data_IF_118917874589
#
_entry.id   IF_118917874589
#
_cell.length_a   1.000
_cell.length_b   1.000
_cell.length_c   1.000
_cell.angle_alpha   90.00
_cell.angle_beta   90.00
_cell.angle_gamma   90.00
#
_symmetry.space_group_name_H-M   'P 1'
#
loop_
_entity.id
_entity.type
_entity.pdbx_description
1 polymer ?
#
# COMPACT_ATOMS: atom_id res chain seq x y z
N UNK A 1 9.28 11.99 88.36
CA UNK A 1 8.04 11.45 89.30
C UNK A 1 6.80 11.84 87.93
N UNK A 2 6.10 11.17 87.97
CA UNK A 2 4.52 11.08 86.90
C UNK A 2 4.94 11.97 85.50
N UNK A 3 5.30 11.47 84.50
CA UNK A 3 5.12 11.81 82.91
C UNK A 3 3.89 11.00 82.76
N UNK A 4 2.82 12.29 82.15
CA UNK A 4 1.31 12.27 82.05
C UNK A 4 1.04 11.72 80.54
N UNK A 5 0.39 11.22 80.22
CA UNK A 5 -0.05 10.80 79.27
C UNK A 5 -1.04 11.58 78.31
N UNK A 6 -0.69 12.03 77.32
CA UNK A 6 -1.49 13.09 76.54
C UNK A 6 -2.47 12.01 75.47
N UNK A 7 -3.45 11.04 75.28
CA UNK A 7 -4.22 11.27 74.08
C UNK A 7 -4.34 11.99 72.84
N UNK A 8 -3.98 11.65 71.79
CA UNK A 8 -4.55 12.40 70.69
C UNK A 8 -5.81 12.08 69.85
N UNK A 9 -6.77 13.07 69.67
CA UNK A 9 -8.14 13.07 68.96
C UNK A 9 -7.79 12.11 67.50
N UNK A 10 -8.57 11.53 67.42
CA UNK A 10 -8.71 10.47 65.67
C UNK A 10 -9.52 11.83 65.16
N UNK A 11 -9.00 11.82 63.83
CA UNK A 11 -9.65 12.38 62.89
C UNK A 11 -11.17 12.14 62.42
N UNK A 12 -12.25 12.77 62.34
CA UNK A 12 -13.45 12.61 61.74
C UNK A 12 -13.24 12.58 60.56
N UNK A 13 -13.92 11.47 59.76
CA UNK A 13 -14.58 10.79 58.30
C UNK A 13 -15.10 12.28 57.93
N UNK A 14 -14.85 13.05 56.95
CA UNK A 14 -16.19 13.73 56.15
C UNK A 14 -16.57 13.30 55.23
N UNK A 15 -17.70 12.60 55.08
CA UNK A 15 -18.11 12.01 53.82
C UNK A 15 -18.27 13.26 52.32
N UNK A 16 -17.03 12.57 51.48
CA UNK A 16 -16.80 13.00 50.59
C UNK A 16 -18.66 12.73 49.42
N UNK A 17 -18.74 14.13 48.60
CA UNK A 17 -20.31 13.89 48.03
C UNK A 17 -19.99 13.37 46.77
N UNK A 18 -21.12 12.35 46.95
CA UNK A 18 -21.38 11.55 45.46
C UNK A 18 -21.72 12.51 43.78
N UNK A 19 -20.22 12.44 43.05
CA UNK A 19 -20.35 13.34 41.61
C UNK A 19 -21.66 12.62 41.21
N UNK A 20 -22.51 13.61 40.49
CA UNK A 20 -23.66 13.41 39.79
C UNK A 20 -23.69 12.76 38.46
N UNK A 21 -24.00 11.74 37.63
CA UNK A 21 -23.61 11.17 36.79
C UNK A 21 -22.96 12.42 35.37
N UNK A 22 -21.53 12.50 35.54
CA UNK A 22 -21.34 12.90 33.79
C UNK A 22 -21.79 12.28 32.63
N UNK A 23 -22.69 12.02 32.26
CA UNK A 23 -23.28 11.29 30.78
C UNK A 23 -21.87 12.32 29.59
N UNK A 24 -21.29 11.17 29.13
CA UNK A 24 -20.01 11.41 27.99
C UNK A 24 -20.91 12.45 27.32
N UNK A 25 -20.50 12.93 27.07
CA UNK A 25 -20.51 14.46 26.34
C UNK A 25 -20.07 14.01 24.53
N UNK A 26 -20.73 13.61 23.83
CA UNK A 26 -21.20 13.05 22.36
C UNK A 26 -20.62 14.05 21.54
N UNK A 27 -18.78 14.08 21.84
CA UNK A 27 -18.28 15.35 20.81
C UNK A 27 -18.60 14.79 19.21
N UNK A 28 -19.50 15.74 18.81
CA UNK A 28 -20.39 15.79 17.50
C UNK A 28 -18.94 16.24 16.87
N UNK A 29 -18.39 15.05 16.10
CA UNK A 29 -16.83 14.46 15.10
C UNK A 29 -17.53 15.72 13.74
N UNK A 30 -16.40 16.97 14.12
CA UNK A 30 -16.66 17.82 12.79
C UNK A 30 -16.19 16.98 11.47
N UNK A 31 -17.13 17.50 10.23
CA UNK A 31 -17.80 17.09 8.79
C UNK A 31 -15.86 17.09 8.37
N UNK A 32 -14.76 17.70 9.01
CA UNK A 32 -13.27 17.43 8.54
C UNK A 32 -12.75 16.52 9.13
N UNK A 33 -13.25 15.78 10.44
CA UNK A 33 -12.51 14.08 10.78
C UNK A 33 -13.29 13.24 9.94
N UNK A 34 -14.79 13.58 9.58
CA UNK A 34 -14.93 12.00 8.65
C UNK A 34 -14.13 12.25 7.13
N UNK A 35 -14.38 13.14 6.75
CA UNK A 35 -13.50 13.97 5.28
C UNK A 35 -12.25 12.64 5.34
N UNK A 36 -11.23 13.33 6.74
CA UNK A 36 -10.23 12.74 7.01
C UNK A 36 -9.89 10.98 6.72
N UNK A 37 -11.18 10.49 7.78
CA UNK A 37 -11.07 8.69 8.29
C UNK A 37 -11.58 8.44 6.53
N UNK A 38 -12.28 9.05 5.57
CA UNK A 38 -12.69 9.05 3.96
C UNK A 38 -11.16 8.17 3.72
N UNK A 39 -10.68 9.79 3.35
CA UNK A 39 -9.13 9.27 2.76
C UNK A 39 -8.59 8.43 2.93
N UNK A 40 -8.27 8.04 4.33
CA UNK A 40 -7.40 7.35 5.26
C UNK A 40 -7.62 6.02 5.06
N UNK A 41 -9.03 5.93 4.73
CA UNK A 41 -9.26 4.69 4.59
C UNK A 41 -9.13 4.13 2.87
N UNK A 42 -9.54 4.86 2.17
CA UNK A 42 -8.84 4.78 0.73
C UNK A 42 -7.87 4.53 0.50
N UNK A 43 -7.35 5.38 0.69
CA UNK A 43 -5.54 5.04 0.69
C UNK A 43 -4.76 4.01 1.43
N UNK A 44 -5.41 3.27 2.68
CA UNK A 44 -5.23 2.04 2.82
C UNK A 44 -5.18 0.88 2.28
N UNK A 45 -7.04 1.14 1.68
CA UNK A 45 -7.36 0.19 0.35
C UNK A 45 -6.15 -0.23 -0.85
N UNK A 46 -6.24 1.07 -1.17
CA UNK A 46 -5.37 1.13 -2.13
C UNK A 46 -4.06 0.48 -2.05
N UNK A 47 -3.33 0.62 -1.46
CA UNK A 47 -2.17 0.37 -0.47
C UNK A 47 -2.05 -1.10 -0.71
N UNK A 48 -2.91 -1.44 0.21
CA UNK A 48 -3.42 -3.43 0.21
C UNK A 48 -3.39 -3.57 -0.95
N UNK A 49 -4.18 -3.15 -1.80
CA UNK A 49 -4.59 -3.84 -3.14
C UNK A 49 -3.01 -4.20 -3.58
N UNK A 50 -3.01 -5.02 -4.68
CA UNK A 50 -2.11 -5.53 -5.78
C UNK A 50 -1.67 -4.26 -6.37
N UNK A 51 -0.71 -3.69 -6.97
CA UNK A 51 -1.11 -2.54 -7.60
C UNK A 51 -1.15 -2.78 -9.37
N UNK A 52 -1.95 -2.14 -9.88
CA UNK A 52 -2.43 -2.31 -11.25
C UNK A 52 -2.66 -0.61 -11.83
N UNK A 53 -2.50 -0.03 -11.31
CA UNK A 53 -2.38 1.33 -11.87
C UNK A 53 -1.01 1.77 -12.90
N UNK A 54 -1.68 2.69 -13.61
CA UNK A 54 -0.39 2.80 -14.74
C UNK A 54 -0.09 3.98 -14.46
N UNK A 55 1.55 4.10 -14.52
CA UNK A 55 2.31 5.59 -14.19
C UNK A 55 1.25 7.01 -14.66
N UNK A 56 1.26 7.56 -14.05
CA UNK A 56 0.95 9.31 -14.67
C UNK A 56 2.61 9.38 -15.78
N UNK A 57 1.71 9.61 -16.87
CA UNK A 57 2.97 9.64 -17.84
C UNK A 57 2.61 11.52 -18.80
N UNK A 58 3.97 12.28 -18.63
CA UNK A 58 3.96 13.49 -18.87
C UNK A 58 4.75 13.74 -20.12
N UNK A 59 4.95 14.52 -21.00
CA UNK A 59 5.06 14.52 -22.15
C UNK A 59 3.98 15.02 -23.23
N UNK A 60 4.44 14.77 -24.53
CA UNK A 60 3.84 15.00 -25.75
C UNK A 60 3.21 14.45 -26.52
N UNK A 61 1.90 14.09 -26.99
CA UNK A 61 0.97 13.35 -27.40
C UNK A 61 1.44 11.67 -27.94
N UNK A 62 2.76 12.15 -29.02
CA UNK A 62 3.35 11.28 -29.81
C UNK A 62 3.99 10.21 -28.43
N UNK A 63 5.03 11.43 -27.40
CA UNK A 63 5.57 10.78 -26.53
C UNK A 63 4.90 9.98 -25.40
N UNK A 64 3.94 10.20 -25.04
CA UNK A 64 2.59 9.51 -24.14
C UNK A 64 2.31 8.09 -24.91
N UNK A 65 1.68 8.49 -26.38
CA UNK A 65 1.57 7.28 -27.13
C UNK A 65 2.87 5.93 -27.52
N UNK A 66 4.09 6.72 -27.25
CA UNK A 66 5.09 5.48 -27.17
C UNK A 66 5.23 4.75 -26.08
N UNK A 67 5.39 5.79 -24.79
CA UNK A 67 5.22 5.25 -23.39
C UNK A 67 4.28 4.46 -23.07
N UNK A 68 2.94 4.42 -23.56
CA UNK A 68 1.92 3.64 -23.00
C UNK A 68 2.22 2.41 -23.63
N UNK A 69 2.43 2.44 -24.95
CA UNK A 69 2.57 1.12 -26.08
C UNK A 69 3.87 0.51 -25.15
N UNK A 70 4.82 1.00 -24.69
CA UNK A 70 5.67 -0.10 -24.37
C UNK A 70 5.45 -0.70 -22.79
N UNK A 71 4.74 0.31 -21.98
CA UNK A 71 4.36 -0.15 -20.86
C UNK A 71 3.26 -1.33 -21.36
N UNK A 72 2.38 -1.43 -22.06
CA UNK A 72 1.09 -2.13 -22.58
C UNK A 72 1.83 -3.47 -22.88
N UNK A 73 2.91 -3.54 -23.61
CA UNK A 73 3.66 -4.78 -23.52
C UNK A 73 4.65 -5.61 -22.56
N UNK A 74 4.61 -4.69 -21.72
CA UNK A 74 5.38 -5.15 -19.84
C UNK A 74 3.85 -6.19 -19.34
N UNK A 75 4.43 -6.96 -18.28
CA UNK A 75 3.86 -7.28 -17.40
C UNK A 75 2.99 -6.05 -16.42
N UNK A 76 1.77 -6.40 -16.28
CA UNK A 76 1.53 -5.24 -15.47
C UNK A 76 2.07 -4.78 -13.88
N UNK A 77 2.69 -5.87 -13.22
CA UNK A 77 3.35 -5.91 -12.05
C UNK A 77 4.28 -5.11 -12.28
N UNK A 78 5.19 -5.07 -13.10
CA UNK A 78 6.38 -4.27 -13.30
C UNK A 78 6.17 -2.46 -14.09
N UNK A 79 5.04 -2.67 -14.55
CA UNK A 79 4.69 -1.52 -15.09
C UNK A 79 4.31 -0.56 -13.72
N UNK A 80 3.23 -1.39 -12.97
CA UNK A 80 2.73 -0.57 -11.79
C UNK A 80 3.27 -0.30 -10.55
N UNK A 81 5.12 -0.69 -10.68
CA UNK A 81 5.86 0.01 -9.79
C UNK A 81 6.28 1.22 -9.49
N UNK A 82 5.75 1.50 -11.10
CA UNK A 82 5.92 3.12 -11.25
C UNK A 82 5.24 4.32 -11.25
N UNK A 83 4.89 5.04 -10.43
CA UNK A 83 4.07 5.90 -9.72
C UNK A 83 4.07 7.39 -11.47
N UNK A 84 5.35 7.66 -11.93
CA UNK A 84 5.14 9.14 -12.83
C UNK A 84 6.68 8.67 -13.61
N UNK A 85 6.12 9.22 -14.74
CA UNK A 85 6.98 8.80 -15.96
C UNK A 85 7.27 10.15 -16.93
N UNK A 86 8.00 11.27 -16.77
CA UNK A 86 8.06 12.19 -17.25
C UNK A 86 9.30 12.62 -18.50
N UNK A 87 9.34 12.75 -19.35
CA UNK A 87 9.64 13.57 -20.45
C UNK A 87 10.24 14.91 -20.43
N UNK A 88 11.46 14.96 -20.09
CA UNK A 88 12.01 16.43 -19.69
C UNK A 88 12.99 16.84 -20.81
N UNK A 89 12.98 18.17 -20.99
CA UNK A 89 13.86 18.68 -21.87
C UNK A 89 15.45 18.28 -21.67
N UNK A 90 15.36 18.31 -20.55
CA UNK A 90 17.14 17.92 -20.21
C UNK A 90 17.46 16.90 -19.03
N UNK A 91 18.27 16.22 -18.83
CA UNK A 91 18.34 15.92 -17.37
C UNK A 91 19.51 16.48 -16.53
N UNK A 92 20.19 17.90 -16.92
CA UNK A 92 21.44 18.25 -16.97
C UNK A 92 22.80 18.34 -18.07
N UNK A 93 22.77 16.67 -18.92
CA UNK A 93 23.66 16.37 -19.61
C UNK A 93 23.36 15.54 -20.88
N UNK A 94 23.47 15.30 -21.73
CA UNK A 94 23.23 14.55 -23.16
C UNK A 94 23.44 13.59 -22.51
N UNK A 95 24.54 13.34 -21.63
CA UNK A 95 25.06 11.83 -21.86
C UNK A 95 23.56 10.78 -20.46
N UNK A 96 23.35 11.54 -20.38
CA UNK A 96 22.15 11.27 -18.99
C UNK A 96 20.89 11.01 -19.31
N UNK A 97 20.86 9.69 -20.46
CA UNK A 97 19.28 9.48 -21.05
C UNK A 97 18.30 9.51 -20.07
N UNK A 98 18.44 8.31 -19.10
CA UNK A 98 17.33 8.36 -18.30
C UNK A 98 17.86 9.05 -16.56
N UNK A 99 16.69 8.61 -15.84
CA UNK A 99 17.16 8.67 -14.47
C UNK A 99 15.38 7.79 -13.57
N UNK A 100 15.95 6.85 -12.72
CA UNK A 100 14.59 6.43 -11.96
C UNK A 100 15.15 7.15 -10.66
N UNK A 101 14.02 7.40 -9.77
CA UNK A 101 14.20 7.85 -8.44
C UNK A 101 12.98 6.51 -7.63
N UNK A 102 13.71 5.26 -7.16
CA UNK A 102 12.92 4.97 -6.95
C UNK A 102 11.81 4.95 -5.46
N UNK A 103 12.42 5.52 -4.72
CA UNK A 103 11.63 5.75 -3.14
C UNK A 103 10.55 7.22 -3.68
N UNK A 104 10.32 7.28 -5.08
CA UNK A 104 9.16 8.61 -5.16
C UNK A 104 8.38 7.59 -6.44
N UNK A 105 8.93 6.59 -6.63
CA UNK A 105 8.72 5.87 -8.24
C UNK A 105 8.54 6.71 -9.40
N UNK A 106 8.96 7.81 -9.94
CA UNK A 106 9.02 8.60 -10.47
C UNK A 106 10.47 8.31 -11.29
N UNK A 107 10.35 8.23 -13.29
CA UNK A 107 10.96 8.04 -14.09
C UNK A 107 11.19 9.27 -14.69
N UNK A 108 12.62 10.04 -15.13
CA UNK A 108 12.52 10.94 -16.11
C UNK A 108 13.24 10.42 -16.93
N UNK A 109 12.83 10.79 -18.22
CA UNK A 109 13.57 10.84 -19.71
C UNK A 109 14.24 12.25 -20.16
N UNK A 110 15.64 12.03 -20.55
CA UNK A 110 15.72 13.47 -21.27
C UNK A 110 15.70 13.26 -22.77
N UNK A 111 14.82 14.36 -23.47
CA UNK A 111 14.83 14.58 -24.55
C UNK A 111 16.23 14.71 -25.18
N UNK A 112 16.72 15.39 -24.92
CA UNK A 112 17.94 15.90 -25.57
C UNK A 112 18.92 14.83 -25.09
N UNK A 113 18.61 13.90 -24.94
CA UNK A 113 19.99 12.66 -24.38
C UNK A 113 20.44 12.55 -26.06
N UNK A 114 21.66 11.70 -26.11
CA UNK A 114 21.91 11.08 -27.37
C UNK A 114 21.37 9.93 -27.53
N UNK A 115 21.11 9.62 -29.21
CA UNK A 115 19.81 8.79 -29.87
C UNK A 115 18.42 9.03 -29.18
N UNK A 116 18.48 10.08 -28.00
CA UNK A 116 16.84 10.27 -27.81
C UNK A 116 15.95 10.82 -29.28
N UNK A 117 16.47 10.82 -29.92
CA UNK A 117 15.09 10.73 -31.39
C UNK A 117 14.59 9.78 -31.95
N UNK A 118 15.50 8.50 -31.49
CA UNK A 118 15.27 7.37 -32.09
C UNK A 118 14.23 6.97 -30.94
N UNK A 119 12.90 6.60 -31.22
CA UNK A 119 11.91 5.65 -31.01
C UNK A 119 12.65 4.49 -29.87
N UNK A 120 13.43 3.85 -30.71
CA UNK A 120 13.80 2.73 -30.22
C UNK A 120 14.47 2.80 -28.87
N UNK A 121 15.12 3.77 -29.06
CA UNK A 121 16.21 4.27 -27.77
C UNK A 121 15.39 4.63 -26.82
N UNK A 122 14.13 5.63 -26.91
CA UNK A 122 13.66 6.22 -25.67
C UNK A 122 13.00 4.55 -25.18
N UNK A 123 12.49 3.85 -25.79
CA UNK A 123 11.74 2.25 -25.37
C UNK A 123 13.00 1.59 -24.34
N UNK A 124 14.01 1.29 -25.15
CA UNK A 124 15.05 0.58 -24.45
C UNK A 124 15.83 1.55 -22.74
N UNK A 125 15.34 2.66 -23.05
CA UNK A 125 16.03 3.59 -21.78
C UNK A 125 14.69 3.48 -20.84
N UNK A 126 13.44 3.53 -21.20
CA UNK A 126 12.64 3.32 -20.47
C UNK A 126 12.33 2.24 -19.50
N UNK A 127 12.88 0.99 -20.03
CA UNK A 127 12.56 -0.49 -19.94
C UNK A 127 13.61 -0.69 -19.13
N UNK A 128 14.51 0.16 -19.20
CA UNK A 128 16.19 0.27 -18.53
C UNK A 128 16.09 0.84 -17.21
N UNK A 129 14.85 2.12 -17.10
CA UNK A 129 14.72 3.10 -15.76
C UNK A 129 13.65 1.90 -15.08
N UNK A 130 12.48 1.53 -15.86
CA UNK A 130 12.16 0.45 -14.77
C UNK A 130 12.69 -0.91 -14.15
N UNK A 131 13.59 -1.27 -14.84
CA UNK A 131 14.44 -2.28 -14.18
C UNK A 131 14.63 -1.95 -13.20
N UNK A 132 15.43 -0.54 -12.63
CA UNK A 132 15.98 0.22 -11.45
C UNK A 132 14.50 0.23 -10.29
N UNK A 133 13.19 0.57 -11.11
CA UNK A 133 12.16 0.36 -10.54
C UNK A 133 11.68 -1.31 -9.60
N UNK A 134 12.16 -1.97 -10.90
CA UNK A 134 11.71 -3.25 -10.26
C UNK A 134 13.03 -3.55 -9.19
N UNK A 135 13.81 -3.17 -9.23
CA UNK A 135 15.10 -3.82 -8.22
C UNK A 135 14.78 -3.17 -7.11
N UNK A 136 14.43 -2.12 -7.26
CA UNK A 136 13.90 -1.39 -5.92
C UNK A 136 12.29 -0.73 -5.70
N UNK A 137 11.49 -2.23 -5.61
CA UNK A 137 10.19 -1.23 -6.00
C UNK A 137 9.68 0.08 -5.18
N UNK A 138 9.64 1.21 -5.73
CA UNK A 138 9.34 2.47 -4.52
C UNK A 138 8.90 2.66 -3.45
N UNK A 139 9.76 2.30 -2.29
CA UNK A 139 9.18 2.81 -1.11
C UNK A 139 10.00 2.61 -0.24
N UNK A 140 10.05 3.91 0.94
CA UNK A 140 11.70 4.22 1.68
C UNK A 140 11.45 2.90 2.46
N UNK A 141 10.93 1.73 2.78
CA UNK A 141 11.20 0.34 3.79
C UNK A 141 12.15 -0.27 2.69
N UNK A 142 11.65 -0.39 1.20
CA UNK A 142 12.72 -1.32 0.17
C UNK A 142 13.77 -0.59 -0.17
N UNK A 143 13.97 0.51 0.30
CA UNK A 143 15.62 0.86 0.45
C UNK A 143 16.27 0.20 1.85
N UNK A 144 15.77 -0.01 2.35
CA UNK A 144 16.80 -0.57 3.56
C UNK A 144 16.70 -2.14 3.74
N UNK A 145 15.84 -2.59 3.08
CA UNK A 145 15.71 -3.95 2.66
C UNK A 145 16.61 -4.45 1.68
N UNK A 146 17.10 -3.95 0.67
CA UNK A 146 18.16 -4.29 -0.89
C UNK A 146 17.40 -4.61 -1.45
N UNK A 147 18.11 -4.21 -3.20
CA UNK A 147 17.49 -4.86 -4.37
C UNK A 147 17.81 -6.27 -4.72
N UNK A 148 17.32 -7.04 -5.63
CA UNK A 148 17.67 -8.01 -6.35
C UNK A 148 19.48 -8.22 -6.91
N UNK A 149 19.75 -6.55 -7.43
CA UNK A 149 21.10 -6.40 -7.94
C UNK A 149 21.81 -6.54 -6.31
N UNK A 150 21.75 -6.50 -5.27
CA UNK A 150 22.47 -6.95 -4.05
C UNK A 150 22.35 -8.12 -3.75
N UNK A 151 21.73 -9.11 -4.76
CA UNK A 151 21.79 -10.69 -4.32
C UNK A 151 22.04 -11.05 -5.76
N UNK A 152 22.82 -12.37 -5.91
CA UNK A 152 23.15 -12.95 -7.39
C UNK A 152 23.72 -12.47 -8.09
N UNK A 153 23.65 -12.93 -9.78
CA UNK A 153 24.74 -12.64 -10.48
C UNK A 153 25.23 -11.00 -11.28
N UNK A 154 24.35 -10.38 -10.39
CA UNK A 154 24.80 -8.80 -10.67
C UNK A 154 25.52 -8.59 -10.19
N UNK A 155 26.33 -7.75 -10.95
CA UNK A 155 27.54 -6.79 -10.85
C UNK A 155 28.75 -7.86 -10.99
N UNK A 156 28.88 -9.12 -11.92
CA UNK A 156 29.93 -9.49 -12.31
C UNK A 156 29.65 -10.63 -13.72
N UNK A 157 30.83 -10.71 -14.65
CA UNK A 157 30.66 -11.04 -15.46
C UNK A 157 30.02 -12.24 -15.99
N UNK A 158 29.34 -12.46 -17.13
CA UNK A 158 28.94 -11.81 -18.45
C UNK A 158 28.48 -10.29 -18.03
N UNK A 159 28.67 -9.36 -18.88
CA UNK A 159 27.53 -8.35 -18.67
C UNK A 159 26.94 -8.51 -20.24
N UNK A 160 25.63 -7.65 -20.31
CA UNK A 160 25.16 -7.77 -21.70
C UNK A 160 25.50 -6.49 -22.41
N UNK A 161 25.98 -5.41 -21.82
CA UNK A 161 26.57 -4.42 -22.75
C UNK A 161 27.63 -3.76 -21.24
N UNK A 162 28.40 -2.59 -22.22
CA UNK A 162 29.51 -2.20 -21.63
C UNK A 162 28.78 -1.64 -20.23
N UNK A 163 28.02 -0.60 -20.07
CA UNK A 163 27.20 -0.19 -19.76
C UNK A 163 26.91 -0.54 -17.58
N UNK A 164 26.80 -1.97 -18.28
CA UNK A 164 26.12 -3.05 -17.19
C UNK A 164 27.42 -3.69 -16.35
N UNK A 165 28.18 -3.12 -17.11
CA UNK A 165 29.54 -3.55 -15.90
C UNK A 165 30.10 -2.15 -15.04
N UNK A 166 29.35 -0.99 -15.00
CA UNK A 166 29.73 0.19 -14.03
C UNK A 166 29.46 -0.53 -12.44
N UNK A 167 28.38 -0.93 -11.97
CA UNK A 167 27.73 -1.04 -11.07
C UNK A 167 26.34 -2.15 -11.10
N UNK A 168 26.36 -2.77 -9.86
CA UNK A 168 25.63 -3.95 -9.62
C UNK A 168 23.78 -3.53 -10.05
N UNK A 169 23.70 -2.30 -9.77
CA UNK A 169 22.44 -1.87 -10.18
C UNK A 169 21.97 -1.86 -11.89
N UNK A 170 22.86 -1.24 -12.50
CA UNK A 170 22.97 -1.13 -14.27
C UNK A 170 22.95 -2.22 -14.41
N UNK A 171 23.67 -2.70 -14.02
CA UNK A 171 23.58 -4.55 -14.23
C UNK A 171 22.22 -5.45 -14.34
N UNK A 172 21.71 -5.13 -13.40
CA UNK A 172 20.28 -5.40 -13.03
C UNK A 172 19.26 -5.21 -14.62
N UNK A 173 19.34 -4.02 -14.46
CA UNK A 173 18.69 -2.57 -15.04
C UNK A 173 18.86 -2.99 -16.66
N UNK A 174 20.01 -2.78 -17.10
CA UNK A 174 20.63 -3.18 -18.48
C UNK A 174 20.03 -4.79 -19.03
N UNK A 175 20.16 -5.29 -18.03
CA UNK A 175 20.00 -7.13 -17.84
C UNK A 175 18.46 -7.42 -18.34
N UNK A 176 17.41 -6.67 -17.54
CA UNK A 176 16.36 -6.53 -17.09
C UNK A 176 15.45 -5.80 -18.18
N UNK A 177 16.38 -5.01 -19.06
CA UNK A 177 15.63 -4.10 -20.55
C UNK A 177 15.95 -5.20 -21.81
N UNK A 178 16.73 -5.87 -21.52
CA UNK A 178 17.32 -6.85 -22.60
C UNK A 178 16.77 -7.94 -22.59
N UNK A 179 16.34 -8.63 -20.84
CA UNK A 179 15.66 -9.95 -20.99
C UNK A 179 13.48 -9.31 -21.53
N UNK A 180 13.33 -7.93 -21.80
CA UNK A 180 12.26 -7.49 -22.21
C UNK A 180 12.10 -7.04 -23.68
N UNK A 181 13.49 -7.02 -24.28
CA UNK A 181 13.43 -6.42 -25.55
C UNK A 181 14.29 -7.73 -26.38
N UNK A 182 14.80 -8.16 -25.56
CA UNK A 182 15.53 -9.31 -26.76
C UNK A 182 16.18 -10.21 -25.49
N UNK A 183 14.75 -11.42 -25.14
CA UNK A 183 15.18 -12.41 -24.15
C UNK A 183 16.31 -13.42 -24.52
N UNK A 184 16.29 -13.82 -26.07
CA UNK A 184 17.60 -14.72 -26.62
C UNK A 184 18.98 -14.51 -26.00
N UNK A 185 18.91 -13.19 -26.53
CA UNK A 185 20.18 -12.34 -26.24
C UNK A 185 20.62 -12.64 -24.84
N UNK A 186 20.10 -12.26 -23.88
CA UNK A 186 20.34 -12.58 -22.23
C UNK A 186 20.71 -14.24 -22.19
N UNK A 187 19.84 -14.63 -22.62
CA UNK A 187 19.68 -16.22 -22.46
C UNK A 187 21.47 -16.48 -23.08
N UNK A 188 21.83 -16.02 -24.02
CA UNK A 188 23.10 -16.50 -24.42
C UNK A 188 24.12 -15.82 -24.24
N UNK A 189 24.31 -14.43 -23.87
CA UNK A 189 25.40 -14.19 -22.69
C UNK A 189 25.23 -14.27 -21.26
N UNK A 190 24.53 -14.27 -20.76
CA UNK A 190 24.29 -14.13 -19.67
C UNK A 190 22.85 -15.38 -19.02
N UNK A 191 23.24 -16.31 -19.11
CA UNK A 191 22.46 -17.44 -19.00
C UNK A 191 21.97 -17.63 -17.43
N UNK A 192 22.61 -17.06 -16.05
CA UNK A 192 22.51 -17.23 -15.14
C UNK A 192 21.31 -16.30 -14.32
N UNK A 193 21.20 -14.38 -15.17
CA UNK A 193 21.05 -13.80 -15.26
C UNK A 193 19.56 -13.90 -15.51
N UNK A 194 19.24 -14.46 -16.78
CA UNK A 194 17.94 -14.83 -17.35
C UNK A 194 17.32 -16.04 -16.49
N UNK A 195 17.91 -17.09 -16.42
CA UNK A 195 16.92 -17.46 -15.28
C UNK A 195 16.44 -17.28 -13.83
N UNK A 196 17.32 -15.99 -13.25
CA UNK A 196 16.25 -14.59 -12.02
C UNK A 196 15.06 -13.89 -12.88
N UNK A 197 15.40 -13.43 -14.21
CA UNK A 197 14.35 -13.24 -14.06
C UNK A 197 13.30 -13.73 -15.08
N UNK A 198 13.53 -15.35 -15.57
CA UNK A 198 12.17 -16.07 -15.72
C UNK A 198 11.52 -16.27 -13.86
N UNK A 199 12.23 -16.61 -13.27
CA UNK A 199 12.16 -16.52 -11.72
C UNK A 199 11.50 -15.27 -11.00
N UNK A 200 11.34 -14.11 -11.40
CA UNK A 200 10.62 -13.02 -11.25
C UNK A 200 9.36 -12.78 -11.96
N UNK A 201 9.69 -13.54 -13.44
CA UNK A 201 8.59 -13.24 -14.26
C UNK A 201 7.58 -14.27 -13.85
N UNK A 202 7.93 -15.58 -13.29
CA UNK A 202 6.80 -16.11 -12.26
C UNK A 202 5.52 -15.33 -12.27
N UNK A 203 4.69 -15.79 -12.69
CA UNK A 203 2.75 -14.60 -12.30
C UNK A 203 2.64 -15.76 -11.34
N UNK A 204 2.04 -14.79 -10.02
CA UNK A 204 1.14 -15.41 -9.17
C UNK A 204 -0.08 -15.68 -9.21
N UNK A 205 -1.58 -16.38 -8.96
CA UNK A 205 -2.50 -16.20 -9.30
C UNK A 205 -3.06 -14.74 -9.21
N UNK A 206 -2.51 -13.85 -8.21
CA UNK A 206 -3.05 -12.43 -8.43
C UNK A 206 -2.68 -11.52 -9.05
N UNK A 207 -1.51 -11.80 -9.66
CA UNK A 207 -1.18 -11.16 -10.77
C UNK A 207 -1.43 -11.18 -12.13
N UNK A 208 -1.99 -12.96 -12.15
CA UNK A 208 -2.95 -13.46 -13.04
C UNK A 208 -4.61 -13.07 -13.58
N UNK A 209 -4.60 -12.82 -12.50
CA UNK A 209 -6.02 -12.23 -11.74
C UNK A 209 -5.85 -10.53 -12.37
N UNK A 210 -5.06 -9.89 -11.69
CA UNK A 210 -4.83 -8.56 -12.16
C UNK A 210 -4.39 -8.08 -13.61
N UNK A 211 -3.77 -9.03 -14.28
CA UNK A 211 -3.33 -8.99 -15.70
C UNK A 211 -4.49 -8.72 -16.54
N UNK A 212 -5.93 -8.60 -16.31
CA UNK A 212 -7.16 -8.78 -17.07
C UNK A 212 -7.14 -7.38 -17.78
N UNK A 213 -7.87 -7.10 -18.99
CA UNK A 213 -8.26 -5.75 -19.66
C UNK A 213 -8.81 -5.12 -18.81
N UNK A 214 -9.80 -5.67 -17.97
CA UNK A 214 -10.72 -4.70 -17.23
C UNK A 214 -9.45 -4.15 -15.96
N UNK A 215 -8.96 -4.74 -15.31
CA UNK A 215 -8.00 -3.83 -14.58
C UNK A 215 -6.52 -3.33 -15.19
N UNK A 216 -6.25 -3.38 -16.39
CA UNK A 216 -5.22 -2.49 -17.16
C UNK A 216 -5.95 -1.23 -17.63
N UNK A 217 -6.81 -1.20 -18.01
CA UNK A 217 -7.83 -0.63 -18.91
C UNK A 217 -8.23 0.79 -17.89
N UNK A 218 -8.86 -0.01 -16.54
CA UNK A 218 -9.14 1.12 -14.94
C UNK A 218 -7.98 1.75 -15.05
N UNK A 219 -7.28 1.17 -14.87
CA UNK A 219 -5.47 1.33 -14.16
C UNK A 219 -5.12 2.63 -15.40
N UNK A 220 -4.76 2.80 -16.44
CA UNK A 220 -4.87 3.67 -17.13
C UNK A 220 -5.67 5.07 -17.53
N UNK A 221 -6.87 4.71 -17.37
CA UNK A 221 -8.19 5.62 -17.09
C UNK A 221 -7.66 6.40 -15.73
N UNK A 222 -7.45 5.52 -14.58
CA UNK A 222 -7.12 6.25 -13.59
C UNK A 222 -5.90 7.08 -13.27
N UNK A 223 -4.64 6.02 -13.92
CA UNK A 223 -3.15 6.87 -14.41
C UNK A 223 -3.34 8.28 -15.24
N UNK A 224 -3.75 7.99 -16.32
CA UNK A 224 -4.11 8.94 -16.77
C UNK A 224 -4.95 10.48 -16.18
N UNK A 225 -5.96 10.49 -15.40
CA UNK A 225 -7.03 11.23 -14.77
C UNK A 225 -6.30 11.64 -13.62
N UNK A 226 -5.52 11.09 -12.87
CA UNK A 226 -4.40 11.63 -11.63
C UNK A 226 -3.46 12.30 -12.20
N UNK A 227 -2.81 12.02 -13.54
CA UNK A 227 -1.92 13.09 -14.22
C UNK A 227 -2.51 14.09 -14.61
N UNK A 228 -3.69 14.56 -14.83
CA UNK A 228 -4.38 15.55 -15.08
C UNK A 228 -4.20 16.94 -13.45
N UNK A 229 -3.75 16.18 -12.51
CA UNK A 229 -3.81 17.20 -11.29
C UNK A 229 -2.84 16.08 -10.67
N UNK A 230 -1.36 16.87 -10.81
CA UNK A 230 -0.41 16.52 -10.45
C UNK A 230 0.34 16.20 -8.80
N UNK A 231 -0.43 17.48 -8.53
CA UNK A 231 -0.26 17.72 -6.61
C UNK A 231 -1.45 16.42 -6.21
N UNK A 232 -2.33 16.02 -6.75
CA UNK A 232 -3.33 14.99 -6.35
C UNK A 232 -2.50 13.61 -6.15
N UNK A 233 -1.85 13.30 -7.04
CA UNK A 233 -0.90 12.19 -7.27
C UNK A 233 0.18 11.82 -6.45
N UNK A 234 1.11 13.47 -6.07
CA UNK A 234 2.10 13.38 -5.37
C UNK A 234 1.06 13.29 -3.62
N UNK A 235 0.37 14.26 -3.85
CA UNK A 235 0.01 13.95 -2.09
C UNK A 235 -0.82 13.03 -1.49
N UNK A 236 -1.78 11.92 -2.52
CA UNK A 236 -2.25 11.19 -2.32
C UNK A 236 -0.59 10.11 -1.97
N UNK A 237 0.51 9.93 -3.05
CA UNK A 237 1.50 8.91 -2.56
C UNK A 237 2.42 9.46 -1.11
N UNK A 238 2.01 10.60 -1.15
CA UNK A 238 2.90 11.28 0.76
C UNK A 238 1.88 11.27 1.64
N UNK A 239 0.79 11.55 1.87
CA UNK A 239 0.29 11.05 2.61
C UNK A 239 -0.15 10.06 2.81
N UNK A 240 0.03 8.79 1.72
CA UNK A 240 0.15 7.61 2.16
C UNK A 240 1.25 6.71 3.12
N UNK A 241 2.47 7.69 2.44
CA UNK A 241 3.57 7.31 3.28
C UNK A 241 3.16 7.81 4.88
N UNK A 242 2.92 9.24 5.13
CA UNK A 242 2.51 9.52 6.87
C UNK A 242 1.43 8.73 7.12
N UNK A 243 0.55 8.12 6.57
CA UNK A 243 -0.43 7.27 7.36
C UNK A 243 0.34 5.71 7.97
N UNK A 244 1.05 5.38 7.27
CA UNK A 244 1.68 4.24 7.45
C UNK A 244 2.58 4.35 8.58
N UNK A 245 3.01 5.57 8.42
CA UNK A 245 4.41 6.20 10.17
C UNK A 245 3.27 6.41 11.19
N UNK A 246 2.39 6.82 10.82
CA UNK A 246 1.75 7.09 12.04
C UNK A 246 0.71 6.02 12.67
N UNK A 247 0.58 5.13 11.77
CA UNK A 247 -0.35 3.71 12.32
C UNK A 247 0.84 2.82 13.03
N UNK A 248 2.52 2.78 12.52
CA UNK A 248 2.88 2.22 13.11
C UNK A 248 3.51 3.29 14.70
N UNK A 249 3.24 4.42 14.36
CA UNK A 249 3.84 5.53 15.68
C UNK A 249 2.83 5.35 17.03
N UNK A 250 1.73 4.68 16.30
CA UNK A 250 0.00 4.78 17.12
C UNK A 250 0.47 3.43 17.84
N UNK A 251 0.59 2.20 17.41
CA UNK A 251 0.94 0.97 17.13
C UNK A 251 1.63 1.06 18.63
N UNK A 252 3.00 1.45 18.06
CA UNK A 252 4.04 1.23 19.40
C UNK A 252 4.10 2.48 20.43
N UNK A 253 3.09 3.24 20.47
CA UNK A 253 2.71 3.93 22.07
C UNK A 253 1.61 3.02 22.54
N UNK A 254 0.83 2.43 21.81
CA UNK A 254 -0.67 1.71 22.42
C UNK A 254 0.23 0.66 23.14
N UNK A 255 1.26 0.03 22.61
CA UNK A 255 1.87 -1.08 23.20
C UNK A 255 2.30 -0.75 24.49
N UNK A 256 3.29 0.59 24.55
CA UNK A 256 3.84 0.88 25.65
C UNK A 256 2.86 1.59 26.83
N UNK A 257 1.65 2.03 26.51
CA UNK A 257 0.45 2.16 27.74
C UNK A 257 -0.49 1.15 27.87
N UNK A 258 0.46 -0.29 27.55
CA UNK A 258 -0.65 -1.16 28.52
C UNK A 258 -1.61 -1.60 27.36
N UNK A 259 -2.01 -1.41 26.03
CA UNK A 259 -2.60 -1.73 25.21
C UNK A 259 -2.02 -3.02 24.20
N UNK A 260 -1.29 -3.50 24.35
CA UNK A 260 -0.52 -4.79 23.83
C UNK A 260 -1.34 -4.85 22.52
N UNK A 261 -2.65 -5.65 22.58
CA UNK A 261 -3.37 -6.35 21.75
C UNK A 261 -3.61 -5.20 20.37
N UNK A 262 -4.10 -4.12 20.70
CA UNK A 262 -4.69 -2.71 19.55
C UNK A 262 -3.69 -2.55 19.75
N UNK A 263 -2.01 -2.60 20.22
CA UNK A 263 -1.04 -1.55 19.18
C UNK A 263 -0.31 -2.62 18.47
N UNK A 264 -0.31 -3.56 18.69
CA UNK A 264 0.24 -5.23 17.93
C UNK A 264 -0.40 -5.49 16.55
N UNK A 265 -1.74 -5.09 16.28
CA UNK A 265 -2.72 -4.77 15.10
C UNK A 265 -2.37 -3.62 14.56
N UNK A 266 -1.86 -2.56 14.96
CA UNK A 266 -2.06 -1.52 14.10
C UNK A 266 -0.54 -1.58 13.47
N UNK A 267 0.84 -1.63 14.47
CA UNK A 267 2.06 -2.47 14.18
C UNK A 267 1.64 -3.03 12.86
N UNK A 268 1.36 -4.34 13.12
CA UNK A 268 1.07 -5.49 12.53
C UNK A 268 0.73 -5.17 10.81
N UNK A 269 -0.74 -4.18 11.13
CA UNK A 269 -0.96 -3.48 9.67
C UNK A 269 -0.18 -2.55 8.81
N UNK A 270 0.61 -1.40 9.68
CA UNK A 270 1.76 -0.75 8.86
C UNK A 270 2.80 -1.31 8.52
N UNK A 271 3.16 -2.42 8.97
CA UNK A 271 3.82 -3.27 8.67
C UNK A 271 3.78 -4.32 7.01
N UNK A 272 2.40 -5.20 7.40
CA UNK A 272 1.85 -5.99 6.26
C UNK A 272 1.70 -4.52 4.55
N UNK A 273 1.32 -3.32 5.35
CA UNK A 273 0.60 -2.77 4.27
C UNK A 273 2.33 -2.21 3.89
N UNK A 274 3.29 -2.04 4.59
CA UNK A 274 4.58 -1.72 3.60
C UNK A 274 5.79 -2.42 3.08
N UNK A 275 4.98 -4.00 3.54
CA UNK A 275 5.68 -4.98 2.75
C UNK A 275 4.67 -5.75 1.90
N UNK A 276 3.66 -5.26 1.15
CA UNK A 276 2.42 -5.71 1.10
C UNK A 276 3.17 -6.09 -1.24
N UNK A 277 3.67 -5.33 -1.43
CA UNK A 277 4.37 -5.52 -2.47
C UNK A 277 5.16 -6.38 -3.01
N UNK A 278 6.14 -7.01 -1.43
CA UNK A 278 7.12 -7.89 -1.28
C UNK A 278 6.27 -9.39 -1.45
N UNK A 279 5.04 -9.32 -0.89
CA UNK A 279 4.84 -11.01 -0.22
C UNK A 279 2.79 -10.36 -0.95
N UNK A 280 2.43 -11.55 -1.70
CA UNK A 280 0.78 -11.21 -1.90
C UNK A 280 -0.14 -11.39 -0.65
N UNK A 281 0.29 -12.29 0.16
CA UNK A 281 -0.77 -12.14 1.17
C UNK A 281 -0.91 -11.10 2.27
N UNK A 282 0.45 -10.05 2.51
CA UNK A 282 0.45 -9.00 3.27
C UNK A 282 -0.28 -7.75 2.97
N UNK A 283 -1.00 -8.12 2.13
CA UNK A 283 -2.28 -7.04 1.38
C UNK A 283 -3.61 -7.46 2.40
N UNK A 284 -3.86 -7.91 1.85
CA UNK A 284 -5.26 -8.49 2.46
C UNK A 284 -4.88 -8.89 3.95
N UNK A 285 -3.65 -9.40 4.91
CA UNK A 285 -3.33 -9.79 6.22
C UNK A 285 -3.10 -8.04 6.48
N UNK A 286 -3.12 -6.70 6.22
CA UNK A 286 -3.03 -5.64 6.50
C UNK A 286 -4.48 -4.97 6.47
N UNK A 287 -5.18 -5.68 5.86
CA UNK A 287 -7.29 -4.87 5.76
C UNK A 287 -7.90 -5.78 6.93
N UNK A 288 -7.39 -7.40 7.31
CA UNK A 288 -7.76 -7.36 8.31
C UNK A 288 -7.25 -7.29 9.67
N UNK A 289 -6.13 -6.62 9.73
CA UNK A 289 -5.25 -6.31 10.75
C UNK A 289 -6.14 -4.91 11.02
N UNK A 290 -6.46 -4.30 10.07
CA UNK A 290 -7.11 -2.65 10.25
C UNK A 290 -8.70 -3.07 10.64
N UNK A 291 -9.06 -3.99 10.17
CA UNK A 291 -10.67 -4.32 10.35
C UNK A 291 -10.76 -4.54 12.22
N UNK A 292 -10.01 -5.61 12.21
CA UNK A 292 -9.93 -5.76 13.59
C UNK A 292 -10.06 -5.47 14.79
N UNK A 293 -8.64 -4.15 14.74
CA UNK A 293 -8.36 -2.95 14.96
C UNK A 293 -9.54 -2.34 15.49
N UNK A 294 -10.21 -2.22 14.29
CA UNK A 294 -11.66 -1.01 14.25
C UNK A 294 -12.77 -1.72 15.03
N UNK A 295 -12.98 -3.26 15.22
CA UNK A 295 -13.69 -3.77 16.00
C UNK A 295 -13.53 -4.08 17.40
N UNK A 296 -11.92 -4.29 17.54
CA UNK A 296 -11.62 -4.17 18.92
C UNK A 296 -12.01 -2.45 19.39
N UNK A 297 -11.84 -1.27 19.04
CA UNK A 297 -12.08 -0.14 19.57
C UNK A 297 -13.74 0.03 19.62
N UNK A 298 -14.55 -0.50 18.90
CA UNK A 298 -16.26 -0.49 18.61
C UNK A 298 -16.31 -1.03 19.99
N UNK A 299 -15.81 -2.17 20.02
CA UNK A 299 -16.23 -3.88 21.58
C UNK A 299 -15.79 -2.60 22.61
N UNK A 300 -14.89 -2.15 22.55
CA UNK A 300 -14.23 -1.17 23.92
C UNK A 300 -15.05 0.31 24.36
N UNK A 301 -15.54 0.68 23.20
CA UNK A 301 -16.68 1.53 23.52
C UNK A 301 -17.72 1.56 24.08
N UNK A 302 -18.35 0.06 23.81
CA UNK A 302 -19.48 -0.26 24.16
C UNK A 302 -19.40 -1.11 25.59
N UNK A 303 -18.09 -0.82 25.97
CA UNK A 303 -18.06 -1.96 27.44
C UNK A 303 -17.98 -2.99 27.20
N UNK A 304 -17.86 -4.33 26.21
CA UNK A 304 -18.21 -5.16 25.62
C UNK A 304 -16.83 -5.86 26.39
N UNK A 305 -16.91 -7.51 26.88
CA UNK A 305 -16.17 -7.91 27.99
C UNK A 305 -15.51 -8.66 26.87
N UNK A 306 -14.46 -9.67 27.25
CA UNK A 306 -13.33 -9.97 26.44
C UNK A 306 -13.82 -10.72 25.38
N UNK A 307 -14.64 -11.84 25.46
CA UNK A 307 -15.51 -12.29 24.53
C UNK A 307 -16.19 -11.71 23.35
N UNK A 308 -16.81 -10.66 23.77
CA UNK A 308 -17.11 -9.77 23.09
C UNK A 308 -16.24 -8.94 22.05
N UNK A 309 -15.20 -8.74 22.77
CA UNK A 309 -13.58 -7.92 22.53
C UNK A 309 -13.30 -8.82 21.00
N UNK A 310 -13.07 -9.97 21.63
CA UNK A 310 -12.74 -11.24 20.15
C UNK A 310 -13.33 -11.65 19.14
N UNK A 311 -14.74 -11.14 19.44
CA UNK A 311 -15.78 -11.85 18.41
C UNK A 311 -15.85 -10.51 17.88
N UNK A 312 -15.82 -8.97 17.98
CA UNK A 312 -15.87 -8.02 17.38
C UNK A 312 -14.76 -7.95 16.34
N UNK A 313 -13.70 -7.54 16.92
CA UNK A 313 -11.96 -7.87 16.15
C UNK A 313 -12.27 -8.84 15.13
N UNK A 314 -12.76 -9.92 15.05
CA UNK A 314 -12.51 -11.52 14.68
C UNK A 314 -13.82 -11.03 13.09
N UNK A 315 -14.90 -10.50 13.79
CA UNK A 315 -16.14 -9.92 12.62
C UNK A 315 -15.48 -8.60 12.17
N UNK A 316 -15.73 -7.88 12.55
CA UNK A 316 -14.30 -6.62 11.67
C UNK A 316 -13.30 -7.12 10.69
N UNK A 317 -12.25 -8.22 11.42
CA UNK A 317 -11.09 -8.32 10.33
C UNK A 317 -11.81 -8.68 9.29
N UNK A 318 -12.33 -10.03 9.02
CA UNK A 318 -13.20 -10.49 8.26
C UNK A 318 -14.17 -9.32 7.22
N UNK A 319 -14.44 -8.53 7.92
CA UNK A 319 -15.50 -7.65 7.58
C UNK A 319 -14.47 -6.26 6.67
N UNK A 320 -12.97 -6.10 6.20
CA UNK A 320 -12.06 -5.91 6.57
C UNK A 320 -11.24 -6.23 5.41
N UNK A 321 -10.65 -7.27 5.26
CA UNK A 321 -10.83 -8.04 4.35
C UNK A 321 -11.33 -8.35 3.15
N UNK A 322 -13.04 -8.58 3.36
CA UNK A 322 -13.73 -8.53 2.35
C UNK A 322 -13.96 -7.03 1.63
N UNK A 323 -14.39 -6.04 2.64
CA UNK A 323 -14.73 -4.95 2.16
C UNK A 323 -13.53 -4.03 1.36
N UNK A 324 -11.92 -4.17 2.24
CA UNK A 324 -10.65 -3.29 2.07
C UNK A 324 -10.20 -4.02 0.91
N UNK A 325 -10.44 -5.56 0.56
CA UNK A 325 -10.01 -6.22 -0.49
C UNK A 325 -10.68 -6.87 -1.63
N UNK A 326 -11.46 -7.78 -1.23
CA UNK A 326 -12.03 -8.39 -2.14
C UNK A 326 -13.06 -7.14 -3.00
N UNK A 327 -13.72 -6.57 -2.32
CA UNK A 327 -14.83 -5.92 -3.03
C UNK A 327 -14.75 -4.67 -4.13
N UNK A 328 -13.24 -3.99 -3.77
CA UNK A 328 -12.44 -2.98 -4.27
C UNK A 328 -12.40 -3.87 -6.04
N UNK A 329 -12.04 -5.01 -5.73
CA UNK A 329 -11.30 -5.51 -7.03
C UNK A 329 -12.66 -6.50 -7.92
N UNK A 330 -13.66 -6.92 -6.59
CA UNK A 330 -14.63 -7.36 -7.55
C UNK A 330 -15.65 -6.39 -8.17
N UNK A 331 -15.63 -5.53 -7.51
CA UNK A 331 -16.50 -4.50 -7.97
C UNK A 331 -16.05 -3.52 -9.43
N UNK A 332 -14.72 -3.06 -9.37
CA UNK A 332 -13.54 -3.45 -10.60
C UNK A 332 -14.30 -3.52 -11.81
N UNK A 333 -14.00 -5.35 -11.54
CA UNK A 333 -14.71 -6.02 -12.65
C UNK A 333 -16.20 -5.65 -13.44
N UNK A 334 -16.99 -5.88 -12.00
CA UNK A 334 -18.90 -5.60 -12.50
C UNK A 334 -18.83 -4.37 -12.82
N UNK A 335 -18.40 -3.23 -12.32
CA UNK A 335 -17.92 -1.94 -13.28
C UNK A 335 -17.60 -1.69 -14.33
N UNK A 336 -16.37 -2.12 -14.80
CA UNK A 336 -15.99 -2.53 -15.97
C UNK A 336 -16.77 -3.12 -16.65
N UNK A 337 -17.26 -4.33 -16.95
CA UNK A 337 -18.40 -5.21 -17.38
C UNK A 337 -19.82 -4.19 -18.06
N UNK A 338 -19.70 -3.05 -17.17
CA UNK A 338 -20.96 -2.05 -16.99
C UNK A 338 -21.05 -0.99 -18.10
N UNK A 339 -19.84 -0.21 -17.75
CA UNK A 339 -19.41 1.17 -18.32
C UNK A 339 -17.76 0.89 -18.52
N UNK A 340 -17.44 0.03 -18.75
CA UNK A 340 -15.82 0.31 -19.19
C UNK A 340 -14.64 0.15 -18.15
N UNK A 341 -13.59 1.57 -18.85
CA UNK A 341 -12.85 1.97 -17.79
C UNK A 341 -13.60 2.96 -16.87
N UNK A 342 -14.40 3.62 -16.92
CA UNK A 342 -14.84 4.53 -16.31
C UNK A 342 -15.32 3.62 -14.90
N UNK A 343 -16.42 2.51 -15.60
CA UNK A 343 -17.37 1.93 -14.36
C UNK A 343 -16.50 0.99 -14.01
N UNK A 344 -15.41 0.42 -14.33
CA UNK A 344 -14.44 -0.31 -12.93
C UNK A 344 -13.55 0.82 -12.39
N UNK A 345 -13.01 2.02 -12.62
CA UNK A 345 -12.64 3.02 -11.91
C UNK A 345 -13.43 3.66 -10.59
N UNK A 346 -14.94 3.76 -11.09
CA UNK A 346 -16.21 3.98 -9.97
C UNK A 346 -16.26 2.74 -9.15
N UNK A 347 -16.24 1.08 -9.41
CA UNK A 347 -16.59 0.30 -8.96
C UNK A 347 -15.14 -0.11 -7.76
N UNK A 348 -13.95 0.52 -8.06
CA UNK A 348 -13.07 0.33 -7.55
C UNK A 348 -12.97 1.25 -6.24
N UNK A 349 -13.26 2.48 -6.33
CA UNK A 349 -13.39 3.72 -5.70
C UNK A 349 -14.69 3.57 -4.75
N UNK A 350 -16.33 2.96 -5.18
CA UNK A 350 -17.03 2.84 -4.55
C UNK A 350 -16.74 1.48 -3.59
N UNK A 351 -16.20 0.30 -3.72
CA UNK A 351 -15.68 -0.87 -3.58
C UNK A 351 -14.80 -0.68 -2.19
N UNK A 352 -13.63 0.69 -2.23
CA UNK A 352 -12.81 0.95 -1.38
C UNK A 352 -13.39 1.79 -0.40
N UNK A 353 -14.42 2.67 -0.44
CA UNK A 353 -15.19 3.24 0.40
C UNK A 353 -16.09 2.60 1.23
N UNK A 354 -16.81 2.11 0.50
CA UNK A 354 -18.35 1.61 1.29
C UNK A 354 -17.94 0.01 1.41
N UNK A 355 -17.30 -0.87 0.84
CA UNK A 355 -16.32 -1.72 1.48
C UNK A 355 -15.88 -2.03 2.53
N UNK A 356 -14.58 -1.00 2.81
CA UNK A 356 -13.50 -1.19 4.12
C UNK A 356 -14.80 -1.08 5.59
N UNK A 357 -15.59 0.65 4.85
CA UNK A 357 -16.64 1.00 6.09
C UNK A 357 -17.33 0.35 6.65
N UNK A 358 -18.36 0.10 5.18
CA UNK A 358 -19.43 -1.13 5.53
C UNK A 358 -19.17 -2.45 6.05
N UNK A 359 -18.23 -3.13 5.96
CA UNK A 359 -17.73 -4.20 5.88
C UNK A 359 -17.14 -4.76 7.52
N UNK A 360 -16.10 -3.66 8.03
CA UNK A 360 -15.59 -3.83 9.10
C UNK A 360 -16.58 -3.51 10.32
N UNK A 361 -17.96 -2.38 9.90
CA UNK A 361 -18.74 -1.92 10.98
C UNK A 361 -19.54 -3.04 11.11
N UNK A 362 -20.22 -3.45 9.91
CA UNK A 362 -20.84 -4.88 9.87
C UNK A 362 -20.54 -6.13 10.66
N UNK A 363 -19.16 -6.60 10.28
CA UNK A 363 -18.39 -8.02 10.93
C UNK A 363 -18.64 -7.41 12.36
N UNK A 364 -17.80 -6.48 12.94
CA UNK A 364 -17.84 -6.05 14.28
C UNK A 364 -19.09 -5.93 14.62
N UNK A 365 -20.64 -5.53 14.66
CA UNK A 365 -21.56 -5.69 15.26
C UNK A 365 -22.28 -7.00 14.75
N UNK A 366 -21.73 -7.88 14.21
CA UNK A 366 -22.29 -9.72 14.12
C UNK A 366 -20.98 -9.85 15.42
N UNK A 367 -20.14 -9.67 15.49
CA UNK A 367 -19.15 -9.81 16.75
C UNK A 367 -19.93 -9.85 17.68
N UNK A 368 -20.19 -8.68 18.11
CA UNK A 368 -20.63 -8.03 19.10
C UNK A 368 -21.68 -8.93 19.43
N UNK A 369 -22.98 -8.78 18.74
CA UNK A 369 -24.10 -9.33 18.77
C UNK A 369 -24.25 -11.13 18.81
N UNK A 370 -22.74 -11.55 18.26
CA UNK A 370 -22.33 -13.24 18.72
C UNK A 370 -21.96 -12.96 20.31
N UNK A 371 -21.00 -12.25 20.60
CA UNK A 371 -20.45 -12.70 21.97
C UNK A 371 -21.68 -12.04 23.08
N UNK A 372 -22.35 -10.99 22.82
CA UNK A 372 -23.39 -11.45 23.71
C UNK A 372 -24.67 -12.38 24.07
N UNK A 373 -24.53 -12.63 22.84
CA UNK A 373 -25.45 -14.07 22.91
C UNK A 373 -24.39 -15.21 23.53
N UNK A 374 -23.36 -15.67 23.64
CA UNK A 374 -22.65 -16.97 24.06
C UNK A 374 -22.45 -16.16 25.92
N UNK A 375 -22.01 -14.68 25.99
CA UNK A 375 -21.90 -14.36 27.64
C UNK A 375 -23.28 -14.51 28.15
N UNK A 376 -24.63 -14.47 27.61
CA UNK A 376 -26.25 -14.81 27.92
C UNK A 376 -26.20 -16.12 28.20
N UNK A 377 -25.25 -17.20 27.50
CA UNK A 377 -25.85 -18.57 27.21
C UNK A 377 -25.05 -19.11 28.47
N UNK A 378 -23.97 -18.74 29.11
CA UNK A 378 -22.98 -18.83 30.28
C UNK A 378 -23.19 -18.82 31.43
N UNK A 379 -24.26 -17.59 31.54
CA UNK A 379 -24.33 -16.91 32.74
C UNK A 379 -25.99 -17.59 32.74
N UNK A 380 -26.58 -18.44 32.26
CA UNK A 380 -27.89 -19.25 32.79
C UNK A 380 -27.58 -20.02 33.39
N UNK A 381 -27.27 -20.44 35.07
CA UNK A 381 -27.50 -21.33 35.48
C UNK A 381 -27.96 -23.13 35.51
#
# INVERSE_FOLDING_TARGET
MKVASFAMPTPRRTAAPQRADEQPQSQSRGLGDTVYESVETVLNTYRAMPQFLYPSVYGTAAERSLIMNTLDSLPLKDVASTVTITMKDTLGTPNLLGVNRPALGSIAINRTGYGMSDPAEVVETLVHELGHSKDYPGRIPSVLTGGHSGSGPFGSPPYVSRYASTAAPEDFAESYATYRLHPDRLKEVAPEKYKVFEELNQKNFMESFLDQPAFRETGKLVGETLGKVPYLRWGLSFASQISMVNLAASGVQDVFSGHAVRGGMAAGAAAALAFSHAHPLLGPAAMTLLGAHRGLQMAQSRGAGTAGQALASVGAGTGGLVGGYVAPLGLTLVGHSLAGPVGGAVGLAVGALAGQALGTELGGRAGLALGASIDQALSRP
#
